data_IF_563911401764
#
_entry.id   IF_563911401764
#
_cell.length_a   1.000
_cell.length_b   1.000
_cell.length_c   1.000
_cell.angle_alpha   90.00
_cell.angle_beta   90.00
_cell.angle_gamma   90.00
#
_symmetry.space_group_name_H-M   'P 1'
#
loop_
_entity.id
_entity.type
_entity.pdbx_description
1 polymer ?
#
# COMPACT_ATOMS: atom_id res chain seq x y z
N UNK A 1 25.94 10.62 21.14
CA UNK A 1 24.47 9.70 19.76
C UNK A 1 23.36 10.29 20.41
N UNK A 2 23.14 10.84 19.28
CA UNK A 2 21.57 11.49 18.83
C UNK A 2 20.37 10.76 19.79
N UNK A 3 19.49 11.01 20.53
CA UNK A 3 18.60 10.24 21.11
C UNK A 3 17.83 9.65 20.06
N UNK A 4 17.76 8.67 19.33
CA UNK A 4 16.57 7.68 18.65
C UNK A 4 15.79 7.69 18.37
N UNK A 5 14.90 8.16 19.44
CA UNK A 5 13.23 8.79 18.78
C UNK A 5 13.43 9.98 18.35
N UNK A 6 14.35 10.80 18.10
CA UNK A 6 14.83 11.97 17.33
C UNK A 6 14.94 11.58 15.93
N UNK A 7 15.36 10.56 15.59
CA UNK A 7 15.51 10.63 14.08
C UNK A 7 14.19 9.80 13.44
N UNK A 8 13.03 9.51 13.80
CA UNK A 8 11.79 8.49 13.30
C UNK A 8 11.12 9.97 12.92
N UNK A 9 10.83 10.10 11.89
CA UNK A 9 9.58 10.57 10.96
C UNK A 9 8.82 9.87 10.69
N UNK A 10 7.28 10.27 11.31
CA UNK A 10 5.98 9.06 11.01
C UNK A 10 5.24 10.16 10.57
N UNK A 11 4.80 9.46 9.08
CA UNK A 11 3.92 10.24 7.97
C UNK A 11 2.79 9.45 7.37
N UNK A 12 1.47 10.04 7.59
CA UNK A 12 0.56 9.07 7.30
C UNK A 12 0.06 9.27 5.87
N UNK A 13 -0.11 8.35 5.00
CA UNK A 13 -0.65 8.25 3.68
C UNK A 13 -2.15 7.65 3.31
N UNK A 14 -2.43 8.64 2.72
CA UNK A 14 -4.39 8.49 2.88
C UNK A 14 -4.72 8.74 1.11
N UNK A 15 -4.55 6.70 0.87
CA UNK A 15 -5.30 6.56 -0.54
C UNK A 15 -6.58 6.78 -0.37
N UNK A 16 -7.53 6.35 0.25
CA UNK A 16 -9.03 6.13 -0.21
C UNK A 16 -9.80 7.09 -0.25
N UNK A 17 -9.44 8.78 -0.43
CA UNK A 17 -9.68 9.90 -0.74
C UNK A 17 -9.69 9.87 -2.37
N UNK A 18 -9.48 8.87 -3.18
CA UNK A 18 -9.71 8.58 -4.57
C UNK A 18 -10.73 7.78 -4.63
N UNK A 19 -11.81 7.51 -3.96
CA UNK A 19 -12.82 6.86 -4.41
C UNK A 19 -14.24 7.78 -3.30
N UNK A 20 -13.61 8.08 -2.33
CA UNK A 20 -14.73 8.78 -1.78
C UNK A 20 -15.93 9.55 -2.10
N UNK A 21 -15.85 10.11 -2.94
CA UNK A 21 -17.00 11.28 -3.36
C UNK A 21 -18.38 10.15 -3.95
N UNK A 22 -17.14 8.82 -5.00
CA UNK A 22 -18.16 8.03 -5.74
C UNK A 22 -18.82 6.73 -4.79
N UNK A 23 -18.03 6.44 -3.72
CA UNK A 23 -18.77 6.33 -2.47
C UNK A 23 -19.81 6.15 -1.59
N UNK A 24 -19.89 7.65 -1.80
CA UNK A 24 -20.63 8.52 -0.88
C UNK A 24 -22.08 8.51 -1.66
N UNK A 25 -21.91 8.75 -3.12
CA UNK A 25 -22.77 8.31 -4.18
C UNK A 25 -23.50 7.06 -4.08
N UNK A 26 -22.59 5.79 -3.52
CA UNK A 26 -23.05 4.41 -3.79
C UNK A 26 -23.81 4.41 -2.57
N UNK A 27 -23.31 4.55 -1.30
CA UNK A 27 -23.85 4.93 -0.31
C UNK A 27 -25.42 5.40 -0.24
N UNK A 28 -25.17 6.40 -0.57
CA UNK A 28 -27.13 7.20 -0.70
C UNK A 28 -28.08 6.43 -1.21
N UNK A 29 -26.95 5.49 -2.57
CA UNK A 29 -28.27 5.16 -3.39
C UNK A 29 -28.25 3.25 -3.05
N UNK A 30 -28.02 2.97 -1.81
CA UNK A 30 -27.59 1.62 -1.60
C UNK A 30 -28.41 1.38 -0.19
N UNK A 31 -28.43 2.53 0.75
CA UNK A 31 -28.21 2.23 2.35
C UNK A 31 -29.33 3.21 2.20
N UNK A 32 -29.54 4.13 1.74
CA UNK A 32 -30.94 5.46 1.83
C UNK A 32 -32.16 4.48 2.21
N UNK A 33 -32.79 5.65 2.31
CA UNK A 33 -34.39 5.28 2.57
C UNK A 33 -34.98 4.83 1.03
N UNK A 34 -36.21 4.12 0.70
CA UNK A 34 -36.57 3.38 1.91
C UNK A 34 -36.32 1.98 2.44
N UNK A 35 -35.43 1.04 2.51
CA UNK A 35 -34.72 0.04 2.65
C UNK A 35 -34.45 -0.20 4.34
N UNK A 36 -35.20 -0.10 5.09
CA UNK A 36 -34.65 -0.01 6.40
C UNK A 36 -34.41 -1.49 6.26
N UNK A 37 -32.72 -1.91 6.42
CA UNK A 37 -32.23 -2.96 6.31
C UNK A 37 -31.36 -3.11 7.42
N UNK A 38 -31.45 -4.45 8.23
CA UNK A 38 -30.65 -4.61 9.51
C UNK A 38 -29.42 -4.54 9.08
N UNK A 39 -28.38 -4.52 10.39
CA UNK A 39 -26.66 -4.85 10.37
C UNK A 39 -26.37 -3.22 9.48
N UNK A 40 -26.66 -2.21 9.41
CA UNK A 40 -26.34 -1.47 8.62
C UNK A 40 -24.73 -0.92 8.34
N UNK A 41 -24.67 -0.74 9.53
CA UNK A 41 -22.59 -0.72 10.37
C UNK A 41 -21.73 -1.75 9.95
N UNK A 42 -22.30 -3.11 9.50
CA UNK A 42 -21.77 -4.07 8.78
C UNK A 42 -21.65 -4.02 7.75
N UNK A 43 -23.04 -3.83 7.08
CA UNK A 43 -23.05 -3.62 5.62
C UNK A 43 -22.45 -2.19 5.02
N UNK A 44 -22.25 -1.59 5.65
CA UNK A 44 -21.53 -0.16 4.79
C UNK A 44 -19.99 -0.98 5.48
N UNK A 45 -19.81 -1.23 6.64
CA UNK A 45 -18.23 -1.74 6.22
C UNK A 45 -17.54 -2.51 5.20
N UNK A 46 -18.86 -3.76 4.95
CA UNK A 46 -18.08 -4.78 3.91
C UNK A 46 -18.91 -3.98 2.41
N UNK A 47 -19.57 -2.98 2.33
CA UNK A 47 -19.66 -2.31 1.24
C UNK A 47 -18.43 -1.09 0.90
N UNK A 48 -17.71 -0.30 1.41
CA UNK A 48 -16.96 0.17 1.91
C UNK A 48 -15.22 -0.71 1.18
N UNK A 49 -15.41 -1.56 1.87
CA UNK A 49 -13.90 -2.60 1.64
C UNK A 49 -14.13 -3.34 0.34
N UNK A 50 -15.02 -3.95 0.11
CA UNK A 50 -15.55 -4.63 -1.21
C UNK A 50 -15.35 -3.89 -2.32
N UNK A 51 -16.10 -2.61 -2.25
CA UNK A 51 -16.45 -1.54 -3.53
C UNK A 51 -14.73 -0.81 -3.87
N UNK A 52 -13.75 -0.75 -2.35
CA UNK A 52 -12.69 -0.02 -2.42
C UNK A 52 -11.58 -1.41 -3.35
N UNK A 53 -12.09 -2.77 -3.06
CA UNK A 53 -11.40 -4.09 -3.46
C UNK A 53 -11.80 -4.17 -4.65
N UNK A 54 -12.77 -4.14 -4.87
CA UNK A 54 -13.37 -4.05 -6.51
C UNK A 54 -13.15 -2.74 -7.20
N UNK A 55 -13.08 -1.57 -6.92
CA UNK A 55 -12.69 -0.51 -7.90
C UNK A 55 -11.00 -0.21 -7.98
N UNK A 56 -10.29 -1.08 -7.43
CA UNK A 56 -8.84 -0.76 -7.37
C UNK A 56 -8.52 -1.17 -8.04
N UNK A 57 -9.01 -3.10 -8.88
CA UNK A 57 -8.21 -3.62 -9.59
C UNK A 57 -7.93 -2.86 -11.03
N UNK A 58 -6.76 -3.18 -11.78
CA UNK A 58 -6.47 -2.98 -12.91
C UNK A 58 -7.11 -3.36 -14.25
N UNK A 59 -7.42 -2.66 -15.17
CA UNK A 59 -8.64 -2.72 -16.16
C UNK A 59 -7.36 -3.09 -17.22
N UNK A 60 -8.07 -3.68 -18.21
CA UNK A 60 -7.46 -4.26 -19.08
C UNK A 60 -7.60 -3.38 -20.24
N UNK A 61 -8.72 -2.58 -20.63
CA UNK A 61 -8.77 -1.61 -21.32
C UNK A 61 -8.22 -0.38 -21.62
N UNK A 62 -6.92 0.39 -20.63
CA UNK A 62 -6.19 1.30 -21.35
C UNK A 62 -6.94 2.98 -20.64
N UNK A 63 -7.68 3.01 -20.16
CA UNK A 63 -8.65 4.13 -19.71
C UNK A 63 -7.46 4.49 -18.15
N UNK A 64 -8.18 5.82 -17.58
CA UNK A 64 -7.12 6.20 -16.10
C UNK A 64 -7.43 5.13 -15.52
N UNK A 65 -6.69 4.06 -14.97
CA UNK A 65 -6.80 3.53 -13.27
C UNK A 65 -6.77 4.25 -12.47
N UNK A 66 -8.04 3.70 -11.29
CA UNK A 66 -7.88 3.84 -10.52
C UNK A 66 -6.48 3.13 -9.53
N UNK A 67 -6.04 2.40 -10.14
CA UNK A 67 -4.97 1.33 -9.82
C UNK A 67 -3.77 2.91 -9.78
N UNK A 68 -3.66 3.77 -10.83
CA UNK A 68 -2.61 4.45 -11.60
C UNK A 68 -3.03 5.76 -10.16
N UNK A 69 -4.09 6.15 -10.46
CA UNK A 69 -4.43 6.91 -8.83
C UNK A 69 -4.15 6.45 -7.74
N UNK A 70 -4.55 5.56 -7.20
CA UNK A 70 -4.11 5.38 -5.58
C UNK A 70 -2.28 5.21 -5.38
N UNK A 71 -1.50 4.76 -6.64
CA UNK A 71 0.08 4.74 -6.88
C UNK A 71 0.10 6.06 -7.11
N UNK A 72 -0.20 6.73 -7.80
CA UNK A 72 -0.11 7.86 -7.75
C UNK A 72 -0.03 8.62 -6.25
N UNK A 73 -1.01 8.52 -5.67
CA UNK A 73 -1.04 9.22 -4.06
C UNK A 73 -0.11 8.66 -2.90
N UNK A 74 0.15 7.52 -3.33
CA UNK A 74 1.57 6.97 -2.82
C UNK A 74 2.92 7.93 -3.15
N UNK A 75 3.03 7.84 -4.23
CA UNK A 75 4.19 8.30 -5.05
C UNK A 75 4.19 9.94 -4.50
N UNK A 76 3.32 10.45 -4.53
CA UNK A 76 2.83 12.20 -3.81
C UNK A 76 3.94 12.03 -2.43
N UNK A 77 3.67 11.35 -1.67
CA UNK A 77 3.32 11.25 -0.17
C UNK A 77 4.54 10.96 -0.15
N UNK A 78 5.62 9.99 -0.66
CA UNK A 78 6.84 9.40 -0.89
C UNK A 78 7.94 10.58 -1.52
N UNK A 79 7.71 11.43 -2.02
CA UNK A 79 8.12 12.46 -2.51
C UNK A 79 8.36 13.19 -1.72
N UNK A 80 7.11 13.71 -1.03
CA UNK A 80 6.61 14.91 -0.02
C UNK A 80 7.95 14.88 1.28
N UNK A 81 8.17 13.12 1.59
CA UNK A 81 8.83 12.48 3.03
C UNK A 81 10.21 12.81 2.71
N UNK A 82 10.37 12.34 1.52
CA UNK A 82 11.73 12.37 0.48
C UNK A 82 12.21 13.56 0.89
N UNK A 83 11.37 15.18 0.35
CA UNK A 83 12.08 16.51 0.79
C UNK A 83 12.57 16.52 1.98
N UNK A 84 11.35 16.08 2.39
CA UNK A 84 11.78 16.53 4.23
C UNK A 84 12.66 16.25 4.75
N UNK A 85 12.72 14.45 4.86
CA UNK A 85 13.92 13.17 5.74
C UNK A 85 14.90 13.36 4.48
N UNK A 86 14.95 13.27 3.26
CA UNK A 86 15.90 13.04 2.32
C UNK A 86 16.17 11.93 1.30
N UNK A 87 16.60 12.13 0.40
CA UNK A 87 16.03 10.91 -0.72
C UNK A 87 16.63 9.72 0.23
N UNK A 88 18.03 9.14 0.71
CA UNK A 88 18.18 8.14 1.19
C UNK A 88 17.90 7.32 2.56
N UNK A 89 16.98 8.08 3.18
CA UNK A 89 16.13 8.03 4.32
C UNK A 89 16.00 6.11 4.40
N UNK A 90 15.81 5.37 5.47
CA UNK A 90 15.52 4.34 5.54
C UNK A 90 13.88 4.16 5.55
N UNK A 91 13.36 3.56 4.91
CA UNK A 91 11.97 3.52 4.92
C UNK A 91 11.38 2.35 5.89
N UNK A 92 10.24 2.81 6.89
CA UNK A 92 9.41 1.57 7.33
C UNK A 92 8.12 1.86 6.92
N UNK A 93 7.34 0.72 6.45
CA UNK A 93 5.72 0.37 5.85
C UNK A 93 5.03 0.42 6.82
N UNK A 94 3.91 0.88 7.66
CA UNK A 94 3.36 0.19 8.34
C UNK A 94 1.77 0.59 7.13
N UNK A 95 1.32 -0.62 7.24
CA UNK A 95 -0.15 -0.64 6.63
C UNK A 95 -1.01 -1.96 7.19
N UNK A 96 -2.22 -1.66 6.67
CA UNK A 96 -3.98 -1.66 7.15
C UNK A 96 -4.33 -2.29 6.55
N UNK A 97 -5.62 -3.52 6.47
CA UNK A 97 -6.40 -4.03 5.74
C UNK A 97 -5.61 -4.03 4.17
N UNK A 98 -6.93 -3.15 3.05
CA UNK A 98 -6.65 -3.09 1.74
C UNK A 98 -5.57 -2.30 1.77
N UNK A 99 -5.45 -1.63 1.90
CA UNK A 99 -3.94 -0.52 2.60
C UNK A 99 -2.58 -1.43 2.18
N UNK A 100 -2.74 -2.72 2.62
CA UNK A 100 -1.38 -3.69 2.88
C UNK A 100 -0.94 -4.44 1.74
N UNK A 101 -2.56 -4.24 0.62
CA UNK A 101 -2.68 -4.82 -0.61
C UNK A 101 -2.34 -3.67 -1.36
N UNK A 102 -2.64 -2.56 -1.24
CA UNK A 102 -2.09 -1.70 -1.95
C UNK A 102 -0.29 -1.44 -1.90
N UNK A 103 -0.08 -1.08 -0.77
CA UNK A 103 1.53 -0.84 -0.45
C UNK A 103 2.63 -1.84 -0.86
N UNK A 104 1.63 -3.32 -0.61
CA UNK A 104 2.83 -4.72 -1.61
C UNK A 104 2.82 -4.34 -2.86
N UNK A 105 1.77 -4.04 -3.14
CA UNK A 105 1.42 -4.16 -5.05
C UNK A 105 2.93 -3.00 -5.23
N UNK A 106 2.13 -1.22 -4.56
CA UNK A 106 3.09 -1.07 -5.15
C UNK A 106 4.59 -0.98 -5.30
N UNK A 107 5.12 -1.03 -4.52
CA UNK A 107 6.80 -1.94 -4.28
C UNK A 107 6.66 -3.27 -4.78
N UNK A 108 5.75 -3.90 -5.12
CA UNK A 108 5.77 -4.81 -6.16
C UNK A 108 6.48 -4.60 -7.33
N UNK A 109 5.53 -3.78 -7.74
CA UNK A 109 5.84 -2.80 -8.73
C UNK A 109 7.36 -2.01 -9.15
N UNK A 110 7.97 -1.75 -7.79
CA UNK A 110 9.26 -0.68 -8.31
C UNK A 110 10.22 -2.23 -8.33
N UNK A 111 9.64 -3.05 -7.16
CA UNK A 111 10.85 -4.30 -7.53
C UNK A 111 10.66 -5.11 -8.89
N UNK A 112 9.80 -5.23 -9.92
CA UNK A 112 9.66 -6.32 -10.80
C UNK A 112 9.01 -5.27 -11.76
N UNK A 113 8.30 -4.29 -12.31
CA UNK A 113 7.41 -3.94 -13.29
C UNK A 113 8.21 -3.17 -14.33
N UNK A 114 8.33 -4.01 -15.16
CA UNK A 114 9.04 -3.36 -16.70
C UNK A 114 8.76 -1.93 -17.10
N UNK A 115 7.53 -1.26 -16.83
CA UNK A 115 6.38 -0.37 -16.91
C UNK A 115 6.74 0.53 -15.43
N UNK A 116 7.69 1.31 -15.14
CA UNK A 116 7.87 2.14 -14.04
C UNK A 116 6.69 2.83 -13.79
N UNK A 117 6.60 1.90 -12.54
CA UNK A 117 5.71 3.01 -11.43
C UNK A 117 5.93 4.42 -11.23
N UNK A 118 4.87 5.39 -11.73
CA UNK A 118 5.71 6.67 -12.05
C UNK A 118 5.48 7.27 -10.89
N UNK A 119 7.34 7.61 -10.52
CA UNK A 119 7.94 8.19 -8.99
C UNK A 119 8.13 9.67 -9.43
N UNK A 120 8.05 10.67 -8.58
CA UNK A 120 8.16 12.05 -9.17
C UNK A 120 9.60 12.52 -9.20
N UNK A 121 10.07 12.15 -8.26
CA UNK A 121 11.87 12.18 -7.86
C UNK A 121 12.76 10.68 -8.21
N UNK A 122 13.22 10.65 -9.96
CA UNK A 122 13.91 9.64 -10.11
C UNK A 122 15.44 9.27 -9.60
N UNK A 123 15.83 10.46 -8.69
CA UNK A 123 16.89 10.78 -8.23
C UNK A 123 16.64 10.42 -6.43
N UNK A 124 15.75 10.06 -5.93
CA UNK A 124 15.46 9.60 -4.81
C UNK A 124 15.32 7.78 -4.57
N UNK A 125 16.06 7.47 -3.43
CA UNK A 125 16.18 6.00 -3.61
C UNK A 125 14.80 5.86 -2.55
N UNK A 126 14.51 6.65 -2.08
CA UNK A 126 13.50 6.48 -0.88
C UNK A 126 12.25 6.13 -2.23
N UNK A 127 11.69 7.13 -2.70
CA UNK A 127 11.15 6.88 -4.03
C UNK A 127 10.77 5.72 -4.65
N UNK A 128 11.86 5.56 -5.05
CA UNK A 128 12.53 4.03 -6.15
C UNK A 128 12.05 2.66 -5.24
N UNK A 129 11.82 3.14 -3.68
CA UNK A 129 11.49 1.65 -3.30
C UNK A 129 13.21 0.98 -2.55
N UNK A 130 14.01 1.59 -3.21
CA UNK A 130 15.46 1.12 -2.70
C UNK A 130 16.17 1.32 -0.98
N UNK A 131 15.05 1.82 -0.35
CA UNK A 131 15.49 1.98 0.90
C UNK A 131 14.48 1.55 2.03
N UNK A 132 13.73 0.71 1.21
CA UNK A 132 12.05 -0.65 2.27
C UNK A 132 13.66 -0.90 3.16
N UNK A 133 12.63 -0.80 4.00
CA UNK A 133 14.12 -1.69 5.23
C UNK A 133 12.98 -2.45 5.98
N UNK A 134 11.73 -2.40 6.38
CA UNK A 134 10.54 -2.96 7.25
C UNK A 134 9.00 -2.80 6.21
N UNK A 135 8.79 -4.08 6.76
CA UNK A 135 7.31 -4.25 6.05
C UNK A 135 6.51 -4.43 7.31
N UNK A 136 5.75 -4.01 7.88
CA UNK A 136 4.24 -3.72 8.80
C UNK A 136 3.07 -4.31 7.88
N UNK A 137 2.32 -4.93 8.39
CA UNK A 137 0.69 -4.85 8.35
C UNK A 137 -0.02 -5.58 9.55
N UNK A 138 -1.02 -4.86 9.14
CA UNK A 138 -1.71 -5.17 10.39
C UNK A 138 -3.47 -5.54 9.83
N UNK A 139 -3.86 -6.70 10.00
CA UNK A 139 -5.29 -6.96 9.54
C UNK A 139 -5.07 -7.00 8.36
N UNK A 140 -4.26 -7.65 7.32
CA UNK A 140 -4.37 -7.61 6.06
C UNK A 140 -4.98 -8.56 5.12
N UNK A 141 -5.00 -8.18 4.36
CA UNK A 141 -6.39 -9.49 3.47
C UNK A 141 -4.99 -9.76 1.84
N UNK A 142 -4.04 -9.48 2.53
CA UNK A 142 -3.25 -10.27 1.26
C UNK A 142 -3.54 -11.49 1.27
N UNK A 143 -3.60 -12.27 1.81
CA UNK A 143 -4.34 -14.02 1.69
C UNK A 143 -5.45 -14.16 1.06
N UNK A 144 -6.37 -13.92 1.15
CA UNK A 144 -7.63 -13.37 0.41
C UNK A 144 -7.46 -12.52 -1.00
N UNK A 145 -6.02 -12.05 -1.32
CA UNK A 145 -6.00 -11.29 -2.19
C UNK A 145 -5.35 -11.67 -3.20
N UNK A 146 -4.48 -12.84 -2.54
CA UNK A 146 -3.48 -14.25 -3.39
C UNK A 146 -4.49 -14.56 -4.26
N UNK A 147 -5.56 -15.38 -4.14
CA UNK A 147 -6.59 -16.92 -4.46
C UNK A 147 -6.81 -15.97 -6.21
N UNK A 148 -6.30 -14.56 -6.24
CA UNK A 148 -6.46 -13.96 -7.70
C UNK A 148 -5.50 -14.54 -8.54
N UNK A 149 -4.40 -15.06 -8.48
CA UNK A 149 -3.63 -15.62 -8.82
C UNK A 149 -3.48 -17.01 -9.22
N UNK A 150 -3.33 -17.61 -10.05
CA UNK A 150 -3.53 -19.20 -10.16
C UNK A 150 -1.75 -19.62 -9.61
N UNK A 151 -0.77 -18.90 -9.77
CA UNK A 151 0.64 -18.88 -9.46
C UNK A 151 0.78 -17.95 -8.50
N UNK A 152 0.75 -17.55 -7.49
CA UNK A 152 1.72 -16.65 -6.96
C UNK A 152 3.19 -16.94 -6.84
N UNK A 153 3.71 -15.86 -7.95
CA UNK A 153 5.03 -16.00 -8.53
C UNK A 153 6.02 -15.59 -6.99
N UNK A 154 6.38 -14.20 -6.43
CA UNK A 154 7.43 -14.06 -6.07
C UNK A 154 6.81 -13.02 -5.08
N UNK A 155 7.14 -12.48 -3.25
CA UNK A 155 6.66 -12.14 -2.76
C UNK A 155 7.55 -10.33 -2.39
N UNK A 156 7.17 -9.29 -2.43
CA UNK A 156 8.04 -8.01 -2.67
C UNK A 156 9.26 -8.83 -1.44
N UNK A 157 10.71 -8.00 -1.87
CA UNK A 157 11.65 -8.32 -0.85
C UNK A 157 11.93 -7.20 -0.02
N UNK A 158 12.14 -7.34 1.36
CA UNK A 158 12.20 -6.48 2.37
C UNK A 158 13.16 -6.98 3.15
N UNK A 159 14.71 -6.17 3.52
CA UNK A 159 14.53 -5.24 3.10
C UNK A 159 14.70 -5.33 1.00
N UNK A 160 14.34 -4.39 0.90
CA UNK A 160 15.21 -4.22 -0.80
C UNK A 160 16.40 -4.37 -0.93
N UNK A 161 16.94 -4.99 -2.42
CA UNK A 161 18.10 -4.92 -2.50
C UNK A 161 19.16 -4.37 -2.21
N UNK A 162 19.07 -3.59 -2.07
CA UNK A 162 19.44 -1.79 -2.47
C UNK A 162 19.60 -1.97 -1.02
N UNK A 163 18.92 -1.66 -0.28
CA UNK A 163 19.31 -1.41 1.41
C UNK A 163 20.04 -2.45 1.60
N UNK A 164 19.46 -4.07 1.33
CA UNK A 164 20.48 -5.08 1.95
C UNK A 164 22.54 -4.67 1.39
N UNK A 165 22.41 -3.98 0.32
CA UNK A 165 23.59 -3.97 -0.33
C UNK A 165 24.29 -2.94 0.62
N UNK A 166 23.53 -1.50 0.77
CA UNK A 166 24.04 -0.82 1.70
C UNK A 166 24.77 -1.13 3.04
N UNK A 167 23.58 -1.57 3.70
CA UNK A 167 23.11 -2.30 5.26
C UNK A 167 23.36 -3.60 5.52
N UNK A 168 24.75 -4.52 4.91
CA UNK A 168 24.16 -5.52 4.82
C UNK A 168 24.55 -6.10 6.60
N UNK A 169 24.82 -6.03 7.37
CA UNK A 169 24.54 -6.19 8.76
C UNK A 169 23.03 -5.54 9.29
N UNK A 170 21.80 -5.53 8.54
CA UNK A 170 20.68 -4.96 9.07
C UNK A 170 19.76 -5.78 8.64
N UNK A 171 19.60 -6.84 9.66
CA UNK A 171 17.99 -7.55 8.60
C UNK A 171 17.18 -6.67 8.53
N UNK A 172 16.15 -6.68 7.54
CA UNK A 172 15.09 -6.42 7.15
C UNK A 172 13.65 -7.12 8.18
N UNK A 173 12.43 -6.89 7.81
CA UNK A 173 11.24 -7.64 9.04
C UNK A 173 10.31 -6.94 7.93
N UNK A 174 9.54 -8.28 7.48
CA UNK A 174 8.36 -8.19 6.93
C UNK A 174 7.29 -9.31 8.14
N UNK A 175 6.50 -8.50 8.84
CA UNK A 175 5.57 -8.94 10.00
C UNK A 175 4.18 -8.76 9.51
N UNK A 176 3.82 -10.77 8.91
CA UNK A 176 2.03 -10.25 8.82
C UNK A 176 1.56 -10.26 10.21
N UNK A 177 1.10 -9.13 11.24
CA UNK A 177 0.33 -9.58 12.53
C UNK A 177 -1.28 -9.72 12.18
N UNK A 178 -1.15 -11.35 11.59
CA UNK A 178 -2.19 -12.27 12.11
C UNK A 178 -1.48 -14.03 11.76
N UNK A 179 -0.52 -14.25 11.17
CA UNK A 179 -0.32 -15.41 10.83
C UNK A 179 1.45 -15.03 11.10
N UNK A 180 1.79 -16.16 12.03
CA UNK A 180 3.35 -17.27 11.79
C UNK A 180 2.75 -18.17 10.63
N UNK A 181 1.86 -18.17 9.97
CA UNK A 181 1.78 -19.67 9.17
C UNK A 181 1.62 -19.39 7.78
N UNK A 182 1.98 -18.00 7.35
CA UNK A 182 1.88 -17.84 5.71
C UNK A 182 3.52 -17.48 5.32
N UNK A 183 4.19 -18.34 4.94
CA UNK A 183 5.36 -17.92 4.16
C UNK A 183 5.54 -17.82 3.20
N UNK A 184 5.11 -17.08 2.13
CA UNK A 184 5.12 -17.28 0.56
C UNK A 184 6.21 -18.24 -0.14
#
# INVERSE_FOLDING_TARGET
MKNPELCIEIRPVWWASVFAEREEELKRKLVGAPYNLRYEELREFMIHYLADAVAYQPLRDGGEQNYDAVHHTISKQLNRISIEVGPDTPLCVVSHSLGSVIASNYFYDLQNAKEKTKIIDPSSALERGETLSLFYTCGTTLPLWSLRYTSFDHPIQVPSKDFSAMYPNIAGEWTLNKSKYITF
#
